data_IF_134717593654
#
_entry.id   IF_134717593654
#
_cell.length_a   1.000
_cell.length_b   1.000
_cell.length_c   1.000
_cell.angle_alpha   90.00
_cell.angle_beta   90.00
_cell.angle_gamma   90.00
#
_symmetry.space_group_name_H-M   'P 1'
#
loop_
_entity.id
_entity.type
_entity.pdbx_description
1 polymer ?
#
# COMPACT_ATOMS: atom_id res chain seq x y z
N UNK A 1 -28.14 10.29 21.60
CA UNK A 1 -26.66 11.01 21.64
C UNK A 1 -25.99 9.09 21.97
N UNK A 2 -25.81 8.66 20.16
CA UNK A 2 -25.30 7.47 21.06
C UNK A 2 -23.52 7.75 21.28
N UNK A 3 -23.30 7.27 22.20
CA UNK A 3 -21.76 7.40 22.04
C UNK A 3 -20.80 6.36 21.32
N UNK A 4 -20.44 7.14 20.34
CA UNK A 4 -19.45 5.82 19.73
C UNK A 4 -18.29 5.43 20.21
N UNK A 5 -18.51 3.87 21.04
CA UNK A 5 -17.46 3.26 21.41
C UNK A 5 -15.91 3.23 20.20
N UNK A 6 -15.12 4.11 21.48
CA UNK A 6 -13.77 4.15 20.91
C UNK A 6 -13.28 2.91 20.84
N UNK A 7 -13.47 2.00 19.40
CA UNK A 7 -12.63 0.80 19.20
C UNK A 7 -11.15 1.48 19.73
N UNK A 8 -10.98 0.94 21.00
CA UNK A 8 -9.53 0.30 20.87
C UNK A 8 -8.62 -0.36 19.95
N UNK A 9 -7.49 -0.19 19.88
CA UNK A 9 -6.99 -0.60 18.47
C UNK A 9 -6.32 -1.94 19.64
N UNK A 10 -6.59 -3.28 18.80
CA UNK A 10 -6.28 -4.47 19.34
C UNK A 10 -4.37 -4.47 19.50
N UNK A 11 -4.20 -4.75 20.87
CA UNK A 11 -3.16 -4.50 21.38
C UNK A 11 -2.31 -5.87 20.50
N UNK A 12 -1.27 -5.58 19.77
CA UNK A 12 -0.73 -6.78 19.32
C UNK A 12 0.21 -7.80 19.84
N UNK A 13 0.13 -7.48 20.98
CA UNK A 13 1.29 -8.30 21.99
C UNK A 13 0.32 -8.03 23.01
N UNK A 14 0.81 -9.24 24.10
CA UNK A 14 0.38 -9.96 25.17
C UNK A 14 1.78 -8.85 26.53
N UNK A 15 1.05 -8.71 27.29
CA UNK A 15 1.74 -7.93 28.46
C UNK A 15 1.70 -8.54 29.92
N UNK A 16 2.70 -8.35 30.67
CA UNK A 16 2.75 -9.01 31.93
C UNK A 16 2.00 -9.93 32.01
N UNK A 17 0.66 -9.93 32.81
CA UNK A 17 -0.39 -11.18 33.40
C UNK A 17 -0.83 -11.47 32.46
N UNK A 18 -0.84 -10.73 31.28
CA UNK A 18 -1.93 -11.14 30.07
C UNK A 18 -0.76 -12.74 29.64
N UNK A 19 0.40 -12.61 29.86
CA UNK A 19 1.00 -13.59 29.48
C UNK A 19 1.32 -15.08 29.84
N UNK A 20 0.63 -15.99 28.88
CA UNK A 20 0.36 -17.22 30.11
C UNK A 20 1.57 -18.73 29.75
N UNK A 21 2.30 -18.44 29.34
CA UNK A 21 3.71 -19.17 29.71
C UNK A 21 4.01 -19.75 30.69
N UNK A 22 4.71 -20.83 31.15
CA UNK A 22 5.60 -20.96 32.41
C UNK A 22 6.82 -20.32 32.44
N UNK A 23 7.27 -20.85 31.33
CA UNK A 23 8.56 -20.17 31.08
C UNK A 23 9.04 -19.45 30.26
N UNK A 24 9.91 -18.25 29.76
CA UNK A 24 9.60 -17.44 28.91
C UNK A 24 11.39 -17.19 28.05
N UNK A 25 11.68 -17.32 27.05
CA UNK A 25 12.54 -16.36 27.04
C UNK A 25 13.22 -15.00 27.30
N UNK A 26 13.73 -14.34 28.11
CA UNK A 26 13.86 -13.04 28.58
C UNK A 26 15.24 -12.15 28.16
N UNK A 27 14.43 -11.28 27.16
CA UNK A 27 15.85 -9.77 26.88
C UNK A 27 15.85 -9.07 27.89
N UNK A 28 16.49 -8.46 28.17
CA UNK A 28 16.74 -6.87 28.99
C UNK A 28 16.29 -5.92 28.73
N UNK A 29 16.04 -4.36 29.09
CA UNK A 29 15.42 -3.60 28.80
C UNK A 29 16.67 -2.48 27.46
N UNK A 30 18.02 -2.81 28.00
CA UNK A 30 19.06 -2.73 27.02
C UNK A 30 19.13 -3.47 25.64
N UNK A 31 18.47 -4.75 25.52
CA UNK A 31 19.05 -6.08 24.97
C UNK A 31 19.96 -6.59 25.23
N UNK A 32 20.33 -7.01 26.31
CA UNK A 32 21.07 -8.15 26.96
C UNK A 32 19.95 -9.28 27.10
N UNK A 33 20.73 -10.64 26.86
CA UNK A 33 20.10 -11.71 27.18
C UNK A 33 20.41 -12.38 28.22
N UNK A 34 19.06 -12.19 29.11
CA UNK A 34 18.99 -12.85 30.19
C UNK A 34 19.00 -14.81 30.19
N UNK A 35 18.52 -14.63 29.11
CA UNK A 35 18.18 -16.05 28.95
C UNK A 35 16.79 -16.78 28.96
N UNK A 36 16.77 -18.51 29.43
CA UNK A 36 15.13 -18.86 30.14
C UNK A 36 15.27 -18.23 31.32
N UNK A 37 14.16 -18.03 31.74
CA UNK A 37 13.57 -18.07 33.13
C UNK A 37 11.69 -18.43 33.04
N UNK A 38 11.77 -18.49 34.45
CA UNK A 38 10.44 -18.68 35.08
C UNK A 38 9.70 -17.02 34.75
N UNK A 39 8.27 -17.31 34.21
CA UNK A 39 7.53 -16.15 34.14
C UNK A 39 7.32 -15.26 35.14
N UNK A 40 7.06 -15.75 36.46
CA UNK A 40 7.28 -15.06 37.69
C UNK A 40 8.65 -14.42 37.48
N UNK A 41 9.35 -14.55 37.70
CA UNK A 41 10.76 -13.98 37.70
C UNK A 41 11.23 -12.62 36.50
N UNK A 42 10.24 -13.11 35.19
CA UNK A 42 10.51 -11.96 34.13
C UNK A 42 9.44 -10.97 34.86
N UNK A 43 8.59 -11.28 35.53
CA UNK A 43 7.61 -10.11 36.06
C UNK A 43 8.10 -9.49 37.24
N UNK A 44 9.18 -9.81 38.07
CA UNK A 44 9.36 -9.11 39.21
C UNK A 44 10.64 -8.69 38.50
N UNK A 45 11.20 -8.60 37.18
CA UNK A 45 12.22 -7.98 36.97
C UNK A 45 11.93 -6.78 36.03
N UNK A 46 10.25 -6.91 35.47
CA UNK A 46 9.76 -5.78 35.11
C UNK A 46 9.51 -4.89 36.12
N UNK A 47 8.94 -5.58 37.15
CA UNK A 47 8.47 -4.42 38.31
C UNK A 47 9.60 -3.73 38.63
N UNK A 48 10.76 -4.40 39.16
CA UNK A 48 12.39 -4.00 39.45
C UNK A 48 12.77 -2.47 38.48
N UNK A 49 12.95 -3.28 37.19
CA UNK A 49 13.24 -1.94 36.27
C UNK A 49 11.90 -0.91 36.18
N UNK A 50 10.81 -1.07 36.97
CA UNK A 50 9.72 -0.22 36.13
C UNK A 50 9.31 0.00 34.79
N UNK A 51 9.40 -1.44 34.12
CA UNK A 51 9.14 -1.31 32.38
C UNK A 51 8.06 -2.97 32.66
N UNK A 52 7.22 -2.99 31.92
CA UNK A 52 6.66 -3.76 31.17
C UNK A 52 6.96 -5.13 30.52
N UNK A 53 6.85 -6.11 30.80
CA UNK A 53 7.15 -7.29 30.13
C UNK A 53 6.42 -7.84 28.81
N UNK A 54 6.65 -7.68 27.85
CA UNK A 54 5.89 -7.71 26.43
C UNK A 54 6.60 -9.10 25.99
N UNK A 55 5.89 -9.55 25.51
CA UNK A 55 5.62 -10.88 24.62
C UNK A 55 5.71 -10.71 23.09
N UNK A 56 6.84 -11.06 22.33
CA UNK A 56 7.59 -10.64 21.40
C UNK A 56 6.94 -11.42 20.66
N UNK A 57 7.65 -12.59 20.69
CA UNK A 57 7.34 -13.89 19.58
C UNK A 57 6.53 -14.71 20.74
N UNK A 58 5.17 -14.75 20.08
CA UNK A 58 4.21 -15.88 21.06
C UNK A 58 5.00 -17.91 20.23
N UNK A 59 5.23 -17.59 18.76
CA UNK A 59 5.13 -18.83 18.56
C UNK A 59 6.50 -19.56 18.68
N UNK A 60 7.81 -19.00 19.17
CA UNK A 60 8.80 -19.57 20.32
C UNK A 60 8.63 -20.15 20.81
N UNK A 61 9.45 -21.38 21.05
CA UNK A 61 9.71 -22.43 22.45
C UNK A 61 11.32 -22.33 23.13
N UNK A 62 11.00 -21.84 24.06
CA UNK A 62 10.07 -20.80 24.99
C UNK A 62 9.66 -19.53 24.23
N UNK A 63 8.71 -19.08 24.55
CA UNK A 63 8.32 -18.19 23.88
C UNK A 63 9.24 -16.81 24.07
N UNK A 64 9.26 -15.66 23.68
CA UNK A 64 10.30 -14.52 23.68
C UNK A 64 9.51 -13.32 23.53
N UNK A 65 10.24 -13.15 24.99
CA UNK A 65 9.38 -11.85 26.30
C UNK A 65 10.69 -10.82 26.33
N UNK A 66 10.64 -9.55 26.45
CA UNK A 66 11.58 -8.48 26.36
C UNK A 66 11.35 -7.36 27.40
N UNK A 67 11.91 -7.00 28.13
CA UNK A 67 11.73 -5.66 29.36
C UNK A 67 11.59 -4.77 28.53
N UNK A 68 10.78 -3.64 28.48
CA UNK A 68 10.55 -2.59 27.68
C UNK A 68 9.43 -1.54 28.14
N UNK A 69 9.24 -0.35 28.10
CA UNK A 69 7.46 0.67 27.76
C UNK A 69 7.18 0.77 26.45
N UNK A 70 6.03 -0.24 26.82
CA UNK A 70 5.24 -0.65 25.59
C UNK A 70 4.28 0.67 25.03
N UNK A 71 4.00 1.60 26.03
CA UNK A 71 3.74 2.73 25.25
C UNK A 71 4.34 3.62 24.46
N UNK A 72 5.83 3.42 24.94
CA UNK A 72 6.64 3.92 23.63
C UNK A 72 7.33 3.52 23.00
N UNK A 73 7.04 2.28 22.65
CA UNK A 73 7.54 0.72 21.77
C UNK A 73 6.52 1.10 20.58
N UNK A 74 4.94 1.33 21.48
CA UNK A 74 3.72 1.54 19.97
C UNK A 74 3.53 2.51 19.60
N UNK A 75 3.65 3.53 20.21
CA UNK A 75 4.27 4.97 19.93
C UNK A 75 5.40 5.19 18.35
N UNK A 76 6.38 4.93 19.09
CA UNK A 76 7.84 4.72 17.71
C UNK A 76 7.50 3.71 17.19
N UNK A 77 6.95 2.76 17.13
CA UNK A 77 6.52 1.54 15.94
C UNK A 77 5.48 2.02 15.02
N UNK A 78 4.03 3.27 15.72
CA UNK A 78 3.43 3.87 15.21
C UNK A 78 4.22 5.34 14.29
N UNK A 79 5.00 5.96 15.04
CA UNK A 79 5.64 7.16 13.84
C UNK A 79 6.62 6.37 13.02
N UNK A 80 7.18 5.16 12.79
CA UNK A 80 8.03 4.31 11.72
C UNK A 80 6.74 3.96 10.49
N UNK A 81 5.94 3.79 11.23
CA UNK A 81 4.79 2.57 10.07
C UNK A 81 4.01 4.14 9.15
N UNK A 82 4.03 5.08 9.94
CA UNK A 82 3.19 6.72 9.39
C UNK A 82 4.65 7.21 8.65
N UNK A 83 5.68 7.15 9.09
CA UNK A 83 6.57 7.56 8.04
C UNK A 83 7.22 7.08 6.38
N UNK A 84 6.84 5.36 7.11
CA UNK A 84 7.28 4.64 5.77
C UNK A 84 6.05 4.69 4.66
N UNK A 85 4.50 4.86 5.54
CA UNK A 85 3.42 4.63 4.98
C UNK A 85 3.64 6.66 3.69
N UNK A 86 4.09 7.82 4.58
CA UNK A 86 4.16 8.72 4.28
C UNK A 86 5.52 8.78 2.87
N UNK A 87 6.55 8.25 3.13
CA UNK A 87 7.57 7.69 1.99
C UNK A 87 6.85 6.99 0.89
N UNK A 88 6.30 6.15 0.83
CA UNK A 88 5.65 4.79 -0.04
C UNK A 88 4.83 5.70 -1.54
N UNK A 89 5.87 6.04 -2.29
CA UNK A 89 4.73 6.66 -3.27
C UNK A 89 3.28 6.17 -3.65
N UNK A 90 2.68 6.79 -3.69
CA UNK A 90 1.04 6.24 -3.91
C UNK A 90 1.15 6.83 -5.30
N UNK A 91 0.95 5.62 -6.05
CA UNK A 91 0.55 5.67 -7.22
C UNK A 91 -0.78 5.76 -7.84
N UNK A 92 -1.15 6.44 -8.30
CA UNK A 92 -2.55 7.12 -8.95
C UNK A 92 -3.16 6.63 -10.00
N UNK A 93 -4.09 6.43 -10.83
CA UNK A 93 -4.45 6.42 -11.95
C UNK A 93 -5.00 7.45 -12.49
N UNK A 94 -4.73 8.27 -13.42
CA UNK A 94 -4.76 9.36 -14.01
C UNK A 94 -5.82 9.32 -15.66
N UNK A 95 -6.79 9.75 -15.51
CA UNK A 95 -7.47 9.33 -16.87
C UNK A 95 -7.79 10.75 -17.79
N UNK A 96 -7.16 10.67 -19.10
CA UNK A 96 -7.74 10.91 -20.28
C UNK A 96 -8.75 10.60 -21.45
N UNK A 97 -9.16 11.77 -21.63
CA UNK A 97 -10.70 10.84 -22.05
C UNK A 97 -10.36 11.69 -24.10
N UNK A 98 -10.20 10.35 -24.53
CA UNK A 98 -10.37 11.05 -26.22
C UNK A 98 -11.89 10.45 -26.95
N UNK A 99 -11.60 11.00 -27.64
CA UNK A 99 -12.79 10.79 -29.11
C UNK A 99 -12.19 10.36 -30.37
N UNK A 100 -12.92 9.51 -31.18
CA UNK A 100 -12.61 9.08 -33.08
C UNK A 100 -12.08 10.19 -33.80
N UNK A 101 -13.07 11.52 -33.12
CA UNK A 101 -12.54 12.20 -34.05
C UNK A 101 -11.64 13.01 -33.65
N UNK A 102 -10.79 12.88 -32.79
CA UNK A 102 -9.89 13.64 -31.75
C UNK A 102 -8.97 14.35 -33.05
N UNK A 103 -8.59 15.85 -33.23
CA UNK A 103 -7.92 16.52 -33.87
C UNK A 103 -6.43 16.13 -33.34
N UNK A 104 -5.40 16.61 -34.17
CA UNK A 104 -3.70 16.04 -34.17
C UNK A 104 -3.54 17.07 -32.78
N UNK A 105 -3.73 18.92 -33.18
CA UNK A 105 -3.19 19.36 -32.10
C UNK A 105 -3.74 18.74 -30.76
N UNK A 106 -5.21 18.79 -30.81
CA UNK A 106 -5.59 17.91 -29.08
C UNK A 106 -5.13 16.70 -28.65
N UNK A 107 -5.00 15.69 -29.84
CA UNK A 107 -4.23 14.56 -29.31
C UNK A 107 -2.47 15.06 -29.09
N UNK A 108 -1.99 15.97 -29.66
CA UNK A 108 -0.79 15.92 -29.13
C UNK A 108 -0.55 16.68 -27.05
N UNK A 109 -1.47 17.32 -27.29
CA UNK A 109 -1.53 17.83 -25.78
C UNK A 109 -1.65 16.77 -24.58
N UNK A 110 -3.28 16.00 -24.99
CA UNK A 110 -3.19 14.60 -24.61
C UNK A 110 -2.44 13.67 -24.15
N UNK A 111 -1.77 13.42 -25.28
CA UNK A 111 -0.24 12.25 -25.30
C UNK A 111 0.67 13.42 -24.34
N UNK A 112 0.68 14.54 -23.92
CA UNK A 112 1.73 15.17 -23.24
C UNK A 112 1.49 15.02 -22.10
N UNK A 113 -0.12 15.07 -21.61
CA UNK A 113 -0.57 14.93 -20.39
C UNK A 113 0.11 13.44 -20.04
N UNK A 114 -0.21 12.01 -20.83
CA UNK A 114 0.02 10.92 -20.83
C UNK A 114 1.58 10.45 -20.38
N UNK A 115 2.18 11.09 -21.11
CA UNK A 115 3.78 11.21 -20.55
C UNK A 115 4.33 11.50 -19.36
N UNK A 116 3.63 12.76 -18.85
CA UNK A 116 3.60 13.50 -17.31
C UNK A 116 2.96 12.59 -16.18
N UNK A 117 2.14 11.74 -16.70
CA UNK A 117 1.91 10.98 -15.79
C UNK A 117 2.60 9.73 -15.49
N UNK A 118 3.11 8.87 -16.78
CA UNK A 118 3.94 7.82 -16.80
C UNK A 118 5.09 8.14 -16.48
N UNK A 119 5.90 9.58 -16.67
CA UNK A 119 7.16 9.80 -15.57
C UNK A 119 6.78 10.20 -14.16
N UNK A 120 5.48 10.11 -13.78
CA UNK A 120 5.87 10.61 -12.50
C UNK A 120 5.29 9.49 -11.72
N UNK A 121 5.71 8.38 -12.38
CA UNK A 121 5.09 6.90 -11.93
C UNK A 121 3.80 6.73 -11.43
N UNK A 122 2.82 7.41 -12.29
CA UNK A 122 1.49 6.97 -11.81
C UNK A 122 1.08 6.65 -13.39
N UNK A 123 -0.38 5.27 -13.05
CA UNK A 123 -0.96 4.91 -14.27
C UNK A 123 -1.88 5.74 -15.01
N UNK A 124 -2.10 5.66 -16.40
CA UNK A 124 -2.23 6.10 -17.03
C UNK A 124 -4.11 5.60 -17.37
N UNK A 125 -5.00 5.68 -17.81
CA UNK A 125 -5.94 5.64 -17.59
C UNK A 125 -6.98 6.00 -19.57
N UNK A 126 -6.51 5.67 -20.81
CA UNK A 126 -7.12 5.95 -21.51
C UNK A 126 -8.33 5.49 -22.42
N UNK A 127 -9.34 6.60 -22.19
CA UNK A 127 -10.67 6.37 -22.13
C UNK A 127 -11.37 7.19 -23.58
N UNK A 128 -11.71 6.22 -24.83
CA UNK A 128 -12.27 6.44 -25.80
C UNK A 128 -13.58 6.55 -25.86
N UNK A 129 -14.33 7.61 -26.18
CA UNK A 129 -15.53 7.41 -25.87
C UNK A 129 -16.21 7.72 -27.46
N UNK A 130 -17.43 7.28 -27.48
CA UNK A 130 -18.21 7.08 -28.84
C UNK A 130 -19.28 7.32 -28.78
N UNK A 131 -19.66 8.21 -29.98
CA UNK A 131 -21.00 9.05 -29.70
C UNK A 131 -22.25 7.99 -30.81
N UNK A 132 -23.17 7.70 -30.44
CA UNK A 132 -24.81 7.49 -30.55
C UNK A 132 -24.10 6.39 -32.52
N UNK A 133 -24.02 7.11 -34.06
CA UNK A 133 -23.72 6.62 -34.95
C UNK A 133 -22.18 5.98 -35.33
N UNK A 134 -21.20 6.60 -34.44
CA UNK A 134 -19.75 6.40 -34.29
C UNK A 134 -19.56 4.90 -33.66
N UNK A 135 -20.32 4.00 -32.83
CA UNK A 135 -20.32 2.81 -32.38
C UNK A 135 -20.48 1.78 -33.51
N UNK A 136 -20.72 2.26 -34.55
CA UNK A 136 -20.71 1.22 -36.40
C UNK A 136 -19.20 1.30 -36.35
N UNK A 137 -17.86 2.67 -36.67
CA UNK A 137 -17.19 2.42 -36.54
C UNK A 137 -15.66 2.29 -35.45
N UNK A 138 -16.00 0.93 -34.74
CA UNK A 138 -14.94 0.05 -33.82
C UNK A 138 -13.27 0.99 -34.21
N UNK A 139 -13.37 0.37 -35.16
CA UNK A 139 -12.10 -0.08 -35.63
C UNK A 139 -11.32 1.46 -35.80
N UNK A 140 -11.88 2.34 -35.88
CA UNK A 140 -11.43 4.21 -35.54
C UNK A 140 -10.48 3.85 -34.68
N UNK A 141 -11.61 3.36 -33.63
CA UNK A 141 -11.18 3.74 -31.84
C UNK A 141 -9.88 2.30 -31.99
N UNK A 142 -10.10 1.22 -32.37
CA UNK A 142 -8.87 0.41 -31.56
C UNK A 142 -7.70 1.14 -32.84
N UNK A 143 -7.58 1.87 -34.00
CA UNK A 143 -6.49 2.46 -34.03
C UNK A 143 -6.11 3.68 -33.67
N UNK A 144 -6.84 4.25 -33.24
CA UNK A 144 -6.44 5.56 -31.31
C UNK A 144 -5.56 5.00 -30.87
N UNK A 145 -6.32 3.85 -30.23
CA UNK A 145 -5.41 3.34 -29.22
C UNK A 145 -4.09 2.98 -29.25
N UNK A 146 -4.21 2.41 -30.67
CA UNK A 146 -3.08 1.54 -31.17
C UNK A 146 -1.69 2.70 -31.28
N UNK A 147 -2.29 3.82 -31.88
CA UNK A 147 -1.33 4.99 -31.81
C UNK A 147 -1.31 5.38 -30.05
N UNK A 148 -1.58 5.74 -29.91
CA UNK A 148 -1.43 6.27 -28.52
C UNK A 148 -0.50 5.04 -27.81
N UNK A 149 -0.57 3.89 -28.07
CA UNK A 149 0.30 2.54 -27.32
C UNK A 149 1.70 2.46 -27.84
N UNK A 150 1.79 3.02 -29.22
CA UNK A 150 3.20 2.92 -30.13
C UNK A 150 3.67 4.33 -29.65
N UNK A 151 3.15 5.63 -29.56
CA UNK A 151 3.75 6.58 -29.21
C UNK A 151 4.23 6.66 -27.58
N UNK A 152 3.91 5.67 -27.05
CA UNK A 152 4.06 6.14 -25.54
C UNK A 152 4.61 4.36 -25.25
N UNK A 153 5.15 3.81 -26.48
CA UNK A 153 5.78 2.18 -25.91
C UNK A 153 7.30 2.59 -25.34
N UNK A 154 8.05 4.04 -25.30
CA UNK A 154 9.48 3.47 -24.47
C UNK A 154 9.08 4.01 -23.34
N UNK A 155 7.76 4.41 -22.57
CA UNK A 155 7.59 4.65 -21.34
C UNK A 155 6.35 3.97 -20.49
N UNK A 156 5.88 3.31 -21.15
CA UNK A 156 4.93 2.88 -20.34
C UNK A 156 4.43 1.03 -21.19
N UNK A 157 4.02 0.15 -20.43
CA UNK A 157 3.77 -0.99 -20.32
C UNK A 157 2.19 -0.91 -20.85
N UNK A 158 1.35 -1.93 -21.65
CA UNK A 158 -0.14 -1.73 -21.69
C UNK A 158 -0.35 -2.91 -20.36
N UNK A 159 -1.14 -2.66 -19.45
CA UNK A 159 -1.80 -3.44 -18.19
C UNK A 159 -2.92 -3.99 -19.11
N UNK A 160 -3.68 -3.22 -19.51
CA UNK A 160 -5.07 -3.67 -20.18
C UNK A 160 -5.76 -3.08 -21.30
N UNK A 161 -5.64 -3.84 -22.58
CA UNK A 161 -5.92 -3.09 -23.64
C UNK A 161 -7.78 -3.82 -24.20
N UNK A 162 -8.35 -2.50 -24.43
CA UNK A 162 -9.97 -2.87 -24.71
C UNK A 162 -10.05 -4.25 -25.48
N UNK A 163 -10.63 -5.53 -25.40
CA UNK A 163 -10.65 -6.90 -26.01
C UNK A 163 -12.18 -6.35 -26.64
N UNK A 164 -13.05 -5.70 -25.84
CA UNK A 164 -14.39 -5.39 -26.69
C UNK A 164 -14.38 -3.90 -26.21
N UNK A 165 -15.64 -3.23 -26.82
CA UNK A 165 -16.58 -2.50 -25.97
C UNK A 165 -17.24 -2.66 -24.87
N UNK A 166 -16.80 -1.30 -24.03
CA UNK A 166 -17.82 -1.40 -22.40
C UNK A 166 -18.43 -0.36 -22.93
N UNK A 167 -19.91 -0.45 -22.90
CA UNK A 167 -20.88 0.26 -23.05
C UNK A 167 -20.42 0.98 -24.28
N UNK A 168 -20.24 1.99 -24.46
CA UNK A 168 -19.91 3.05 -25.51
C UNK A 168 -18.77 3.88 -25.35
N UNK A 169 -17.89 3.03 -24.55
CA UNK A 169 -16.03 3.35 -24.59
C UNK A 169 -15.13 2.36 -24.63
N UNK A 170 -14.13 2.79 -24.74
CA UNK A 170 -13.21 1.87 -25.03
C UNK A 170 -12.09 1.91 -23.93
N UNK A 171 -11.63 1.51 -22.79
CA UNK A 171 -10.56 1.76 -21.90
C UNK A 171 -9.04 0.93 -22.38
N UNK A 172 -8.43 1.66 -22.08
CA UNK A 172 -6.71 1.37 -22.68
C UNK A 172 -6.22 1.59 -20.56
N UNK A 173 -5.41 0.57 -20.58
CA UNK A 173 -4.58 0.85 -19.31
C UNK A 173 -2.96 1.12 -19.10
N UNK A 174 -2.63 2.23 -19.00
CA UNK A 174 -0.96 1.87 -19.13
C UNK A 174 -0.55 1.98 -17.74
N UNK A 175 0.78 1.57 -17.75
CA UNK A 175 1.71 1.18 -16.63
C UNK A 175 3.02 1.99 -17.01
N UNK A 176 3.73 2.59 -15.74
CA UNK A 176 4.94 3.16 -16.22
C UNK A 176 6.07 2.07 -16.28
N UNK A 177 6.87 1.98 -17.42
CA UNK A 177 8.01 0.99 -17.22
C UNK A 177 9.04 1.62 -15.93
N UNK A 178 9.38 0.40 -15.08
CA UNK A 178 10.11 0.46 -14.07
C UNK A 178 11.31 0.90 -14.63
N UNK A 179 12.13 1.98 -13.87
CA UNK A 179 12.70 2.26 -14.24
C UNK A 179 14.51 1.18 -13.56
#
# INVERSE_FOLDING_TARGET
MKGGKRIQPARPNRINEEIRATEVRLTGSDGEQIGIVSLGKALEKAKEEGVDLVEISPNAEPPVCRLMDYGKFLYEKSKSTKEQKKKQKVTKVKEVKFRPGTEEGDYQVKIGNLKRFLENSDKAKVTLRFRGREMAHQQIGIEMLDKVRNDLDGLAVVESFPSKIEGRQMVMVLAPKKK
#
